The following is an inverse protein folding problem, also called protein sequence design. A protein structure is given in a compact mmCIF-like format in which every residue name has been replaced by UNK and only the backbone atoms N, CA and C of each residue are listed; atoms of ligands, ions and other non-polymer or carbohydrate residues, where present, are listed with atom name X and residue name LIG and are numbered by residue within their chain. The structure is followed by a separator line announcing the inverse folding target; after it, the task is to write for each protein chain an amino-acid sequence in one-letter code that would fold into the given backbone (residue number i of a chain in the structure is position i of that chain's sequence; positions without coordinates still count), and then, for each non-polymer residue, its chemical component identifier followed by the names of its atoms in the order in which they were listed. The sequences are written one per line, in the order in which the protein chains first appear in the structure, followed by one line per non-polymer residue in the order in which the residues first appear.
data_IF_450034655023
#
_entry.id   IF_450034655023
#
_cell.length_a   1.000
_cell.length_b   1.000
_cell.length_c   1.000
_cell.angle_alpha   90.00
_cell.angle_beta   90.00
_cell.angle_gamma   90.00
#
_symmetry.space_group_name_H-M   'P 1'
#
loop_
_entity.id
_entity.type
_entity.pdbx_description
1 polymer ?
#
# COMPACT_ATOMS: atom_id res chain seq x y z
N UNK A 1 4.40 12.20 3.18
CA UNK A 1 4.91 13.41 2.79
C UNK A 1 4.18 14.68 3.63
N UNK A 2 3.00 14.70 3.17
CA UNK A 2 1.87 15.66 4.01
C UNK A 2 2.22 15.42 5.50
N UNK A 3 2.24 14.72 6.21
CA UNK A 3 2.70 14.59 7.60
C UNK A 3 3.79 15.28 7.90
N UNK A 4 4.91 15.50 7.25
CA UNK A 4 6.24 15.75 7.48
C UNK A 4 6.11 16.90 7.54
N UNK A 5 5.40 17.76 6.56
CA UNK A 5 5.26 19.41 5.97
C UNK A 5 4.20 19.71 7.16
N UNK A 6 3.23 19.18 7.89
CA UNK A 6 2.77 19.34 9.08
C UNK A 6 0.86 19.85 8.06
N UNK A 7 0.59 18.90 6.81
CA UNK A 7 -0.75 19.24 6.09
C UNK A 7 -1.58 18.53 6.57
N UNK A 8 -1.38 17.81 7.11
CA UNK A 8 -2.34 16.24 7.32
C UNK A 8 -3.33 16.90 8.00
N UNK A 9 -4.68 15.96 8.22
CA UNK A 9 -6.06 16.59 8.98
C UNK A 9 -5.59 15.74 10.02
N UNK A 10 -6.84 15.53 10.95
CA UNK A 10 -7.47 14.48 12.18
C UNK A 10 -7.64 13.16 11.38
N UNK A 11 -8.20 13.25 10.25
CA UNK A 11 -8.61 12.03 9.32
C UNK A 11 -7.46 11.74 8.71
N UNK A 12 -6.14 12.21 8.69
CA UNK A 12 -5.60 11.57 8.06
C UNK A 12 -5.30 11.48 6.33
N UNK A 13 -6.23 13.08 6.17
CA UNK A 13 -5.98 13.49 5.14
C UNK A 13 -5.73 14.72 4.66
N UNK A 14 -5.21 15.94 3.54
CA UNK A 14 -4.51 16.92 3.10
C UNK A 14 -5.47 17.11 2.26
N UNK A 15 -5.72 18.64 2.10
CA UNK A 15 -6.29 19.48 1.08
C UNK A 15 -5.68 19.44 -0.20
N UNK A 16 -6.23 18.61 -1.08
CA UNK A 16 -5.79 18.49 -2.54
C UNK A 16 -5.00 17.24 -2.87
N UNK A 17 -5.05 16.57 -1.77
CA UNK A 17 -4.82 15.19 -2.06
C UNK A 17 -5.01 14.51 -3.20
N UNK A 18 -5.93 15.11 -3.90
CA UNK A 18 -6.84 14.26 -5.46
C UNK A 18 -6.05 14.69 -6.46
N UNK A 19 -5.62 15.68 -6.44
CA UNK A 19 -4.92 16.66 -7.14
C UNK A 19 -3.24 16.68 -7.22
N UNK A 20 -3.03 16.15 -6.10
CA UNK A 20 -1.36 15.47 -5.74
C UNK A 20 -1.15 14.48 -6.18
N UNK A 21 -2.18 13.16 -6.40
CA UNK A 21 -2.06 12.30 -6.86
C UNK A 21 -2.16 12.27 -8.24
N UNK A 22 -3.15 12.90 -8.98
CA UNK A 22 -3.14 13.68 -10.43
C UNK A 22 -1.62 14.11 -10.97
N UNK A 23 -0.90 14.83 -10.41
CA UNK A 23 0.46 15.64 -10.45
C UNK A 23 1.61 14.29 -10.61
N UNK A 24 1.36 13.54 -9.88
CA UNK A 24 2.55 12.29 -9.36
C UNK A 24 2.25 11.38 -10.75
N UNK A 25 1.04 10.93 -10.86
CA UNK A 25 0.89 10.02 -12.09
C UNK A 25 1.33 10.62 -13.01
N UNK A 26 0.80 11.92 -13.68
CA UNK A 26 0.93 12.75 -14.68
C UNK A 26 2.48 13.06 -15.20
N UNK A 27 3.07 13.56 -14.09
CA UNK A 27 4.48 13.33 -13.99
C UNK A 27 5.26 11.91 -14.32
N UNK A 28 4.70 11.00 -13.61
CA UNK A 28 5.51 9.61 -14.03
C UNK A 28 5.09 9.27 -15.49
N UNK A 29 3.62 9.63 -16.37
CA UNK A 29 3.38 9.33 -17.54
C UNK A 29 4.32 9.96 -18.49
N UNK A 30 4.11 11.32 -18.31
CA UNK A 30 5.35 12.06 -19.29
C UNK A 30 6.69 11.37 -18.97
N UNK A 31 7.24 11.31 -17.62
CA UNK A 31 8.60 10.61 -17.51
C UNK A 31 9.08 9.47 -18.31
N UNK A 32 7.95 8.69 -18.51
CA UNK A 32 8.35 7.43 -18.57
C UNK A 32 8.17 7.48 -20.40
N UNK A 33 7.25 8.71 -20.64
CA UNK A 33 7.21 8.85 -21.94
C UNK A 33 8.63 9.23 -22.66
N UNK A 34 8.91 9.99 -22.19
CA UNK A 34 10.41 10.88 -22.22
C UNK A 34 11.88 9.35 -22.21
N UNK A 35 11.52 8.05 -21.82
CA UNK A 35 12.41 7.37 -21.84
C UNK A 35 12.87 7.28 -20.11
N UNK A 36 12.62 8.31 -19.30
CA UNK A 36 13.32 8.36 -17.75
C UNK A 36 12.14 7.03 -16.97
N UNK A 37 12.92 6.58 -15.84
CA UNK A 37 12.51 5.78 -14.74
C UNK A 37 11.17 6.51 -14.12
N UNK A 38 9.96 5.81 -13.67
CA UNK A 38 9.13 6.56 -13.27
C UNK A 38 9.53 7.45 -12.08
N UNK A 39 8.72 8.53 -12.05
CA UNK A 39 9.19 9.40 -11.00
C UNK A 39 8.44 9.04 -9.76
N UNK A 40 8.37 9.24 -8.51
CA UNK A 40 8.09 9.24 -7.40
C UNK A 40 8.53 10.20 -6.37
N UNK A 41 7.73 10.44 -5.07
CA UNK A 41 7.85 11.40 -4.03
C UNK A 41 9.28 10.51 -3.23
N UNK A 42 10.65 11.25 -3.13
CA UNK A 42 12.17 10.51 -2.18
C UNK A 42 11.40 10.68 -0.72
N UNK A 43 12.06 9.93 0.01
CA UNK A 43 11.69 10.03 1.67
C UNK A 43 13.13 11.39 1.96
N UNK A 44 13.96 11.19 1.28
CA UNK A 44 15.07 11.39 1.79
C UNK A 44 15.00 13.54 1.50
N UNK A 45 13.76 14.07 0.65
CA UNK A 45 13.41 15.06 0.45
C UNK A 45 12.29 15.60 1.69
N UNK A 46 12.47 15.13 2.55
CA UNK A 46 11.56 14.88 3.96
C UNK A 46 12.72 16.17 5.11
N UNK A 47 13.86 15.25 4.44
CA UNK A 47 14.92 16.72 5.70
C UNK A 47 14.71 18.14 4.76
N UNK A 48 14.55 18.43 3.48
CA UNK A 48 14.26 19.89 3.05
C UNK A 48 12.89 20.20 3.73
N UNK A 49 12.13 19.17 3.85
CA UNK A 49 11.04 19.86 4.35
C UNK A 49 10.81 20.24 5.97
N UNK A 50 12.04 19.45 6.55
CA UNK A 50 12.34 19.82 7.86
C UNK A 50 13.08 20.92 7.95
N UNK A 51 13.83 21.16 7.10
CA UNK A 51 14.85 22.95 6.87
C UNK A 51 14.24 24.02 6.32
N UNK A 52 12.62 23.74 6.27
CA UNK A 52 11.69 24.73 6.35
C UNK A 52 11.01 24.70 4.63
N UNK A 53 11.86 23.81 3.87
CA UNK A 53 11.25 24.02 2.06
C UNK A 53 10.03 22.91 2.19
N UNK A 54 8.72 23.73 2.54
CA UNK A 54 7.62 23.55 2.81
C UNK A 54 6.78 23.93 1.06
N UNK A 55 7.37 24.66 0.71
CA UNK A 55 6.52 25.41 -0.94
C UNK A 55 6.97 24.84 -2.22
N UNK A 56 6.27 24.16 -3.61
CA UNK A 56 6.79 23.87 -4.70
C UNK A 56 7.47 24.94 -5.47
N UNK A 57 7.83 26.44 -4.86
CA UNK A 57 9.22 26.82 -5.15
C UNK A 57 10.43 26.12 -4.82
N UNK A 58 10.52 25.39 -3.78
CA UNK A 58 11.97 24.64 -3.73
C UNK A 58 12.06 23.73 -4.73
N UNK A 59 10.66 22.89 -5.14
CA UNK A 59 10.91 21.67 -5.87
C UNK A 59 11.22 22.43 -7.38
N UNK A 60 10.94 23.72 -7.69
CA UNK A 60 11.37 24.14 -8.85
C UNK A 60 12.82 24.64 -8.82
N UNK A 61 13.20 25.17 -7.95
CA UNK A 61 15.00 25.04 -7.66
C UNK A 61 15.46 23.81 -7.88
N UNK A 62 14.89 23.27 -6.79
CA UNK A 62 15.77 21.88 -7.35
C UNK A 62 16.04 21.40 -8.64
N UNK A 63 14.71 21.05 -9.38
CA UNK A 63 14.95 20.69 -10.75
C UNK A 63 15.73 21.78 -11.52
N UNK A 64 15.92 22.87 -11.59
CA UNK A 64 16.76 24.30 -11.89
C UNK A 64 17.85 23.56 -12.04
N UNK A 65 18.79 23.14 -10.35
CA UNK A 65 19.96 22.83 -10.38
C UNK A 65 20.22 21.27 -10.40
N UNK A 66 19.42 20.61 -11.00
CA UNK A 66 19.42 19.17 -11.20
C UNK A 66 19.56 19.60 -13.10
N UNK A 67 18.91 19.71 -13.55
CA UNK A 67 19.03 20.55 -14.63
C UNK A 67 20.38 21.35 -15.28
N UNK A 68 20.77 22.43 -14.00
CA UNK A 68 22.18 22.91 -14.61
C UNK A 68 23.63 21.43 -14.31
N UNK A 69 23.18 20.68 -13.18
CA UNK A 69 23.96 19.22 -12.78
C UNK A 69 24.35 18.47 -13.75
N UNK A 70 23.69 18.60 -14.90
CA UNK A 70 23.74 17.90 -16.39
C UNK A 70 24.94 18.23 -17.37
N UNK A 71 25.46 19.49 -17.03
CA UNK A 71 26.36 20.05 -17.69
C UNK A 71 27.69 19.71 -16.54
N UNK A 72 27.84 19.51 -15.20
CA UNK A 72 28.52 18.82 -14.55
C UNK A 72 28.47 17.14 -14.49
N UNK A 73 27.74 16.60 -15.37
CA UNK A 73 28.17 14.80 -15.53
C UNK A 73 29.49 14.38 -15.67
N UNK A 74 30.16 15.06 -16.20
CA UNK A 74 31.85 14.11 -16.59
C UNK A 74 32.29 14.59 -14.75
N UNK A 75 32.47 15.34 -13.91
CA UNK A 75 32.75 15.28 -12.98
C UNK A 75 32.30 14.27 -12.05
N UNK A 76 30.72 14.42 -11.93
CA UNK A 76 29.92 13.36 -10.83
C UNK A 76 30.70 11.70 -11.43
N UNK A 77 30.58 11.75 -12.91
CA UNK A 77 31.11 9.98 -13.15
C UNK A 77 32.60 9.77 -12.47
N UNK A 78 33.45 11.12 -11.92
CA UNK A 78 34.51 10.51 -11.20
C UNK A 78 34.38 10.02 -9.85
N UNK A 79 33.26 10.00 -9.54
CA UNK A 79 33.10 9.56 -8.01
C UNK A 79 32.99 7.92 -8.22
N UNK A 80 33.61 7.45 -6.99
CA UNK A 80 33.44 5.64 -6.89
C UNK A 80 32.47 5.43 -6.34
N UNK A 81 31.99 4.14 -7.03
CA UNK A 81 30.72 3.74 -6.64
C UNK A 81 30.31 3.41 -5.20
N UNK A 82 31.46 2.72 -4.63
CA UNK A 82 31.49 2.57 -2.91
C UNK A 82 31.32 4.06 -2.21
N UNK A 83 31.27 5.26 -2.29
CA UNK A 83 31.11 6.27 -2.02
C UNK A 83 29.20 6.70 -2.26
N UNK A 84 28.57 6.09 -3.03
CA UNK A 84 26.98 5.97 -3.19
C UNK A 84 26.32 4.61 -2.51
N UNK A 85 26.87 3.70 -2.16
CA UNK A 85 26.38 3.02 -1.30
C UNK A 85 25.91 3.12 0.43
N UNK A 86 26.88 3.60 1.35
CA UNK A 86 26.28 3.86 2.21
C UNK A 86 24.87 4.59 2.57
N UNK A 87 24.78 5.68 1.37
CA UNK A 87 23.25 6.85 1.40
C UNK A 87 22.30 5.60 1.01
N UNK A 88 22.55 4.89 -0.03
CA UNK A 88 21.02 3.76 -0.23
C UNK A 88 20.73 3.00 0.79
N UNK A 89 21.65 2.21 1.60
CA UNK A 89 21.66 1.92 2.76
C UNK A 89 20.56 2.76 3.65
N UNK A 90 21.19 3.77 4.15
CA UNK A 90 20.38 4.63 5.16
C UNK A 90 18.75 4.84 4.51
N UNK A 91 18.84 5.10 3.08
CA UNK A 91 17.77 5.08 2.47
C UNK A 91 16.54 4.41 2.78
N UNK A 92 17.41 3.34 2.30
CA UNK A 92 16.25 1.99 2.78
C UNK A 92 15.70 1.34 4.16
N UNK A 93 16.72 1.85 5.58
CA UNK A 93 16.24 2.09 6.83
C UNK A 93 15.22 3.36 7.16
N UNK A 94 15.50 4.20 6.27
CA UNK A 94 14.19 5.16 6.42
C UNK A 94 12.72 4.81 6.13
N UNK A 95 12.37 4.14 4.70
CA UNK A 95 11.89 3.50 4.31
C UNK A 95 10.88 2.55 4.84
N UNK A 96 12.15 1.68 5.66
CA UNK A 96 11.71 0.72 6.58
C UNK A 96 10.51 1.27 8.28
N UNK A 97 10.96 2.43 8.02
CA UNK A 97 10.13 2.77 9.25
C UNK A 97 8.49 3.11 9.32
N UNK A 98 7.58 2.55 8.08
CA UNK A 98 6.58 2.79 7.69
C UNK A 98 6.18 1.52 7.68
N UNK A 99 6.97 0.97 8.02
CA UNK A 99 6.45 -1.04 8.25
C UNK A 99 5.84 -1.25 9.91
N UNK A 100 6.67 -0.55 11.04
CA UNK A 100 5.65 -0.06 12.11
C UNK A 100 4.11 0.69 11.97
N UNK A 101 3.89 0.99 10.68
CA UNK A 101 2.25 1.92 11.01
C UNK A 101 1.40 0.61 10.00
N UNK A 102 1.97 -0.48 10.07
CA UNK A 102 0.65 -1.91 9.72
C UNK A 102 0.39 -2.31 10.62
N UNK A 103 -0.97 -2.73 10.71
CA UNK A 103 -1.59 -3.43 11.66
C UNK A 103 -1.19 -4.79 11.88
N UNK A 104 -0.16 -5.00 12.84
CA UNK A 104 0.08 -6.37 12.53
C UNK A 104 -0.40 -7.68 13.56
N UNK A 105 -1.41 -6.96 14.31
CA UNK A 105 -3.05 -7.88 14.85
C UNK A 105 -3.66 -8.12 13.51
N UNK A 106 -3.66 -7.74 13.07
CA UNK A 106 -4.66 -8.29 11.86
C UNK A 106 -4.16 -9.22 10.50
N UNK A 107 -3.97 -9.97 10.79
CA UNK A 107 -3.47 -11.45 9.84
C UNK A 107 -3.83 -11.00 8.21
N UNK A 108 -4.98 -10.47 8.10
CA UNK A 108 -5.15 -10.28 6.51
C UNK A 108 -3.97 -8.88 6.06
N UNK A 109 -3.34 -8.37 7.13
CA UNK A 109 -2.81 -7.08 6.86
C UNK A 109 -1.18 -7.77 7.11
N UNK A 110 -1.27 -8.11 7.62
CA UNK A 110 0.09 -8.81 8.55
C UNK A 110 1.04 -9.68 7.59
N UNK A 111 0.38 -10.69 7.39
CA UNK A 111 0.62 -11.95 6.34
C UNK A 111 1.24 -11.59 4.77
N UNK A 112 -0.02 -11.03 4.30
CA UNK A 112 0.67 -10.40 2.85
C UNK A 112 1.35 -9.29 3.34
N UNK A 113 1.81 -8.30 3.93
CA UNK A 113 3.21 -7.62 4.64
C UNK A 113 4.58 -8.43 4.58
N UNK A 114 4.28 -8.94 5.16
CA UNK A 114 5.38 -10.15 5.41
C UNK A 114 6.11 -10.84 4.33
N UNK A 115 5.10 -11.36 3.35
CA UNK A 115 5.52 -12.04 2.25
C UNK A 115 5.77 -11.05 1.28
N UNK A 116 5.15 -9.38 1.38
CA UNK A 116 6.00 -8.53 0.38
C UNK A 116 7.30 -8.70 0.50
N UNK A 117 7.48 -8.05 1.78
CA UNK A 117 9.04 -7.54 2.27
C UNK A 117 10.13 -8.50 1.72
N UNK A 118 9.86 -9.87 1.87
CA UNK A 118 10.62 -11.39 1.90
C UNK A 118 10.38 -11.50 0.43
N UNK A 119 9.69 -11.82 -0.13
CA UNK A 119 9.77 -12.00 -1.36
C UNK A 119 10.26 -10.95 -2.56
N UNK A 120 9.97 -9.53 -1.90
CA UNK A 120 11.28 -8.76 -3.16
C UNK A 120 12.80 -8.42 -2.94
N UNK A 121 13.21 -8.98 -1.94
CA UNK A 121 14.44 -9.33 -2.07
C UNK A 121 15.15 -10.34 -2.99
N UNK A 122 14.52 -11.53 -2.08
CA UNK A 122 14.79 -13.32 -2.78
C UNK A 122 13.92 -13.32 -4.29
N UNK A 123 13.42 -12.44 -5.01
CA UNK A 123 12.80 -12.56 -6.32
C UNK A 123 13.87 -11.47 -7.20
N UNK A 124 14.55 -10.54 -6.56
CA UNK A 124 15.77 -9.59 -7.08
C UNK A 124 14.25 -8.67 -8.18
N UNK A 125 12.95 -8.65 -7.79
CA UNK A 125 12.23 -7.87 -8.40
C UNK A 125 10.94 -7.26 -7.35
N UNK A 126 10.93 -6.00 -7.39
CA UNK A 126 9.80 -5.36 -6.91
C UNK A 126 8.71 -5.81 -7.14
N UNK A 127 7.92 -5.71 -9.00
CA UNK A 127 7.22 -6.29 -9.47
C UNK A 127 6.48 -7.95 -8.75
N UNK A 128 7.14 -8.84 -8.79
CA UNK A 128 6.94 -10.21 -8.14
C UNK A 128 6.49 -10.20 -6.90
N UNK A 129 7.33 -9.13 -6.09
CA UNK A 129 6.96 -8.83 -4.67
C UNK A 129 5.51 -8.61 -4.12
N UNK A 130 5.31 -7.32 -5.05
CA UNK A 130 3.90 -6.55 -5.35
C UNK A 130 2.99 -7.72 -5.17
N UNK A 131 3.12 -8.55 -6.72
CA UNK A 131 1.99 -10.03 -7.11
C UNK A 131 1.97 -10.79 -6.04
N UNK A 132 2.80 -11.19 -5.51
CA UNK A 132 3.09 -11.97 -4.30
C UNK A 132 2.22 -11.48 -2.92
N UNK A 133 2.54 -10.44 -2.56
CA UNK A 133 1.59 -9.77 -1.33
C UNK A 133 -0.17 -9.76 -1.73
N UNK A 134 0.00 -9.29 -2.93
CA UNK A 134 -1.78 -9.31 -3.35
C UNK A 134 -1.87 -10.38 -3.37
N UNK A 135 -1.63 -11.82 -4.17
CA UNK A 135 -2.11 -12.92 -4.12
C UNK A 135 -2.29 -13.83 -2.96
N UNK A 136 -1.41 -13.32 -1.74
CA UNK A 136 -2.04 -13.67 -0.08
C UNK A 136 -3.05 -13.22 0.17
N UNK A 137 -3.02 -11.48 0.15
CA UNK A 137 -4.67 -11.07 0.46
C UNK A 137 -5.42 -11.46 -0.25
N UNK A 138 -5.58 -11.68 -1.80
CA UNK A 138 -6.79 -12.24 -2.45
C UNK A 138 -7.09 -13.71 -1.57
N UNK A 139 -5.78 -14.39 -1.61
CA UNK A 139 -5.79 -15.82 -1.01
C UNK A 139 -6.96 -16.12 0.47
N UNK A 140 -6.21 -14.99 1.15
CA UNK A 140 -7.39 -15.43 2.69
C UNK A 140 -8.45 -14.56 2.83
N UNK A 141 -8.83 -13.69 1.91
CA UNK A 141 -9.91 -12.94 1.95
C UNK A 141 -10.91 -14.35 1.27
N UNK A 142 -10.88 -14.58 -0.10
CA UNK A 142 -11.32 -15.67 -0.29
C UNK A 142 -11.55 -17.07 0.64
N UNK A 143 -10.72 -17.27 1.18
CA UNK A 143 -10.99 -18.10 2.18
C UNK A 143 -11.95 -17.94 3.43
N UNK A 144 -11.85 -16.79 3.94
CA UNK A 144 -12.70 -16.23 4.59
C UNK A 144 -14.29 -16.40 4.27
N UNK A 145 -14.77 -16.31 2.37
CA UNK A 145 -15.71 -15.70 2.19
C UNK A 145 -16.13 -17.25 2.11
N UNK A 146 -15.49 -18.16 1.85
CA UNK A 146 -16.13 -19.27 1.70
C UNK A 146 -16.32 -20.16 3.04
N UNK A 147 -15.69 -19.82 4.27
CA UNK A 147 -16.00 -20.00 5.46
C UNK A 147 -17.55 -19.36 5.70
N UNK A 148 -17.63 -17.71 5.88
CA UNK A 148 -18.77 -17.15 5.63
C UNK A 148 -20.30 -18.18 4.72
N UNK A 149 -19.62 -18.32 3.59
CA UNK A 149 -20.48 -18.78 3.06
C UNK A 149 -21.39 -20.36 3.58
N UNK A 150 -19.96 -21.27 4.08
CA UNK A 150 -20.34 -22.68 4.60
C UNK A 150 -21.29 -22.14 5.78
N UNK A 151 -20.96 -21.45 6.95
CA UNK A 151 -21.61 -21.28 7.93
C UNK A 151 -23.14 -20.61 7.72
N UNK A 152 -23.12 -19.84 6.61
CA UNK A 152 -24.60 -19.33 6.14
C UNK A 152 -25.57 -20.14 5.69
N UNK A 153 -24.76 -21.33 5.06
CA UNK A 153 -25.41 -22.58 4.68
C UNK A 153 -26.12 -22.96 5.39
N UNK A 154 -25.04 -23.24 6.25
CA UNK A 154 -25.19 -24.53 7.82
C UNK A 154 -26.46 -23.72 8.73
N UNK A 155 -26.60 -22.28 8.36
CA UNK A 155 -27.71 -21.34 9.28
C UNK A 155 -28.52 -21.81 8.84
N UNK A 156 -28.65 -21.95 7.28
CA UNK A 156 -30.24 -21.49 6.38
C UNK A 156 -31.02 -23.10 6.71
N UNK A 157 -29.78 -24.48 6.37
CA UNK A 157 -30.25 -25.24 6.90
C UNK A 157 -30.81 -26.19 7.78
N UNK A 158 -30.31 -25.04 9.46
CA UNK A 158 -31.19 -25.35 10.34
C UNK A 158 -32.49 -24.34 10.51
N UNK A 159 -32.57 -23.29 10.14
CA UNK A 159 -33.71 -22.71 9.73
C UNK A 159 -34.69 -23.56 9.21
N UNK A 160 -34.80 -24.40 8.23
CA UNK A 160 -35.32 -24.45 7.26
C UNK A 160 -35.77 -25.95 8.41
N UNK A 161 -35.30 -26.71 8.27
CA UNK A 161 -35.21 -28.09 9.96
C UNK A 161 -36.09 -27.69 11.05
N UNK A 162 -35.75 -26.42 11.08
CA UNK A 162 -37.03 -25.82 12.20
C UNK A 162 -38.43 -25.79 11.48
N UNK A 163 -38.33 -25.14 11.05
CA UNK A 163 -39.78 -24.97 10.51
C UNK A 163 -40.26 -25.96 10.19
N UNK A 164 -40.15 -26.60 9.24
CA UNK A 164 -40.36 -28.13 9.23
C UNK A 164 -40.87 -29.13 10.45
N UNK A 165 -40.05 -28.90 11.37
CA UNK A 165 -40.46 -29.73 12.53
C UNK A 165 -41.84 -28.97 13.25
N UNK A 166 -41.99 -27.67 13.17
CA UNK A 166 -42.88 -26.75 13.70
C UNK A 166 -44.01 -26.91 13.08
N UNK A 167 -43.81 -27.32 11.67
CA UNK A 167 -45.48 -27.91 10.70
C UNK A 167 -45.60 -28.82 11.01
N UNK A 168 -44.91 -30.29 11.03
CA UNK A 168 -44.95 -31.24 11.49
C UNK A 168 -46.06 -31.29 12.72
N UNK A 169 -45.35 -30.91 13.93
CA UNK A 169 -46.03 -30.82 15.11
C UNK A 169 -47.27 -30.33 14.97
N UNK A 170 -47.29 -29.34 14.48
CA UNK A 170 -48.74 -28.63 14.15
C UNK A 170 -49.86 -29.82 14.01
N UNK A 171 -49.34 -29.95 13.01
CA UNK A 171 -50.61 -31.07 12.20
C UNK A 171 -50.91 -32.41 12.86
N UNK A 172 -49.91 -32.90 13.87
CA UNK A 172 -50.07 -33.92 14.72
C UNK A 172 -51.40 -33.79 15.54
N UNK A 173 -51.12 -32.40 16.09
CA UNK A 173 -51.57 -31.74 17.46
C UNK A 173 -53.25 -31.33 17.03
N UNK A 174 -53.51 -31.20 15.20
CA UNK A 174 -54.75 -30.79 15.06
C UNK A 174 -55.25 -32.21 14.48
N UNK A 175 -55.02 -33.35 14.10
CA UNK A 175 -55.28 -34.40 14.00
C UNK A 175 -55.74 -35.48 15.79
N UNK A 176 -55.26 -35.04 16.90
CA UNK A 176 -55.50 -36.06 17.82
C UNK A 176 -56.68 -35.25 18.48
N UNK A 177 -57.14 -33.28 17.96
CA UNK A 177 -58.50 -33.27 18.14
C UNK A 177 -59.51 -33.39 17.80
N UNK A 178 -59.55 -34.00 16.98
CA UNK A 178 -60.72 -35.07 15.31
C UNK A 178 -60.58 -36.05 16.17
#
# INVERSE_FOLDING_TARGET
MAEIGGFLDDKGSFEGEYLAYIVDASSTIVGSALGVSPVATYVESSAGIKEGGRTGLTAVVIAFYFFLSLFFTPLLTSVPPWAIGPSLVIVGVMMMKVVKDLNWENIKEAVPAFVTMSTMPLTYSIANGIIGGIGVYIALSLYDLMLGFIKWVNKMRKMVIKEQNQVSNGVESMVEII
#
